data_IF_134099102140
#
_entry.id   IF_134099102140
#
_cell.length_a   1.000
_cell.length_b   1.000
_cell.length_c   1.000
_cell.angle_alpha   90.00
_cell.angle_beta   90.00
_cell.angle_gamma   90.00
#
_symmetry.space_group_name_H-M   'P 1'
#
loop_
_entity.id
_entity.type
_entity.pdbx_description
1 polymer ?
#
# COMPACT_ATOMS: atom_id res chain seq x y z
N UNK A 1 -32.66 -23.11 9.03
CA UNK A 1 -31.90 -22.32 8.88
C UNK A 1 -32.44 -20.67 8.93
N UNK A 2 -32.98 -19.75 9.51
CA UNK A 2 -34.07 -19.07 10.08
C UNK A 2 -33.10 -18.04 8.75
N UNK A 3 -33.60 -17.22 7.17
CA UNK A 3 -32.99 -16.31 6.63
C UNK A 3 -33.12 -15.26 7.71
N UNK A 4 -32.31 -14.65 8.42
CA UNK A 4 -31.94 -13.19 8.93
C UNK A 4 -32.23 -12.41 7.73
N UNK A 5 -33.09 -11.69 7.21
CA UNK A 5 -33.44 -10.70 6.33
C UNK A 5 -31.75 -9.65 6.60
N UNK A 6 -31.13 -10.00 5.32
CA UNK A 6 -29.87 -9.03 5.40
C UNK A 6 -30.61 -7.44 4.98
N UNK A 7 -29.98 -6.84 5.99
CA UNK A 7 -30.39 -5.11 6.10
C UNK A 7 -30.99 -4.33 5.02
N UNK A 8 -31.57 -3.79 5.14
CA UNK A 8 -32.36 -2.78 4.35
C UNK A 8 -31.27 -1.69 4.70
N UNK A 9 -30.88 -1.43 2.93
CA UNK A 9 -29.79 -0.42 2.62
C UNK A 9 -30.94 0.92 3.13
N UNK A 10 -30.85 2.04 3.76
CA UNK A 10 -31.89 3.35 4.00
C UNK A 10 -31.84 4.21 1.74
N UNK A 11 -32.68 4.66 1.71
CA UNK A 11 -33.71 5.47 0.96
C UNK A 11 -32.56 6.59 0.35
N UNK A 12 -32.58 7.55 -1.17
CA UNK A 12 -31.85 8.57 -1.30
C UNK A 12 -32.23 9.47 -0.25
N UNK A 13 -30.95 10.56 -0.20
CA UNK A 13 -31.14 11.39 0.36
C UNK A 13 -32.00 12.19 0.58
N UNK A 14 -32.77 13.17 1.04
CA UNK A 14 -33.66 14.64 1.11
C UNK A 14 -33.58 15.66 0.32
N UNK A 15 -31.90 15.67 0.31
CA UNK A 15 -31.18 17.49 -0.51
C UNK A 15 -29.93 16.86 -1.32
N UNK A 16 -30.00 16.24 -2.22
CA UNK A 16 -28.98 15.95 -2.76
C UNK A 16 -28.14 17.39 -3.31
N UNK A 17 -26.76 16.88 -3.54
CA UNK A 17 -25.70 18.09 -4.15
C UNK A 17 -25.66 17.58 -6.04
N UNK A 18 -25.55 18.72 -6.43
CA UNK A 18 -25.11 18.12 -7.79
C UNK A 18 -24.29 17.32 -8.34
N UNK A 19 -22.97 16.59 -7.32
CA UNK A 19 -22.20 15.16 -7.34
C UNK A 19 -23.02 14.32 -6.93
N UNK A 20 -24.19 14.35 -5.92
CA UNK A 20 -25.00 13.13 -5.31
C UNK A 20 -26.06 12.72 -6.74
N UNK A 21 -26.43 13.59 -6.78
CA UNK A 21 -27.47 13.74 -8.64
C UNK A 21 -26.43 13.10 -9.64
N UNK A 22 -25.51 13.45 -10.38
CA UNK A 22 -24.52 13.08 -11.34
C UNK A 22 -23.99 11.22 -10.89
N UNK A 23 -24.22 11.20 -9.94
CA UNK A 23 -23.57 9.98 -9.49
C UNK A 23 -24.78 8.94 -9.30
N UNK A 24 -25.57 9.52 -8.92
CA UNK A 24 -26.97 8.47 -8.99
C UNK A 24 -27.59 7.74 -10.39
N UNK A 25 -27.42 9.35 -11.09
CA UNK A 25 -27.81 8.91 -12.77
C UNK A 25 -27.15 7.96 -13.36
N UNK A 26 -25.44 8.32 -12.96
CA UNK A 26 -24.75 7.15 -13.55
C UNK A 26 -24.69 5.82 -13.11
N UNK A 27 -25.08 5.22 -11.90
CA UNK A 27 -25.78 4.10 -11.14
C UNK A 27 -27.16 3.68 -11.70
N UNK A 28 -27.81 4.18 -11.91
CA UNK A 28 -29.31 4.29 -12.58
C UNK A 28 -28.77 3.88 -13.92
N UNK A 29 -28.22 4.39 -14.68
CA UNK A 29 -27.47 4.02 -16.24
C UNK A 29 -26.64 2.67 -15.93
N UNK A 30 -25.58 2.75 -15.26
CA UNK A 30 -24.61 1.46 -15.25
C UNK A 30 -25.55 -0.10 -14.94
N UNK A 31 -26.81 0.06 -13.97
CA UNK A 31 -27.73 -1.02 -13.43
C UNK A 31 -28.52 -1.09 -14.90
N UNK A 32 -28.68 0.03 -15.43
CA UNK A 32 -29.84 -0.53 -17.01
C UNK A 32 -29.15 -1.21 -18.16
N UNK A 33 -27.58 -0.92 -18.06
CA UNK A 33 -26.75 -1.77 -19.10
C UNK A 33 -26.55 -3.30 -18.79
N UNK A 34 -26.78 -3.78 -17.51
CA UNK A 34 -26.72 -5.14 -16.96
C UNK A 34 -27.79 -6.28 -17.78
N UNK A 35 -26.89 -6.96 -18.60
CA UNK A 35 -27.57 -7.85 -18.93
C UNK A 35 -27.35 -9.58 -17.97
N UNK A 36 -28.50 -10.03 -18.67
CA UNK A 36 -28.67 -11.63 -17.61
C UNK A 36 -27.25 -12.35 -18.16
N UNK A 37 -26.06 -12.06 -19.43
CA UNK A 37 -25.03 -12.78 -19.64
C UNK A 37 -23.89 -12.19 -18.07
N UNK A 38 -24.25 -10.93 -17.62
CA UNK A 38 -23.15 -10.46 -16.98
C UNK A 38 -23.76 -10.32 -15.79
N UNK A 39 -25.27 -10.75 -15.03
CA UNK A 39 -25.46 -11.64 -14.06
C UNK A 39 -25.20 -13.11 -13.65
N UNK A 40 -25.01 -13.63 -14.29
CA UNK A 40 -24.86 -15.16 -14.90
C UNK A 40 -23.34 -15.27 -13.97
N UNK A 41 -22.47 -14.44 -14.61
CA UNK A 41 -20.97 -14.41 -14.81
C UNK A 41 -20.93 -13.71 -13.19
N UNK A 42 -21.63 -12.90 -12.36
CA UNK A 42 -21.33 -12.53 -10.56
C UNK A 42 -21.63 -13.83 -10.39
N UNK A 43 -22.84 -14.88 -10.46
CA UNK A 43 -23.74 -15.53 -10.00
C UNK A 43 -22.08 -16.81 -9.74
N UNK A 44 -21.81 -17.06 -11.13
CA UNK A 44 -20.49 -18.18 -11.49
C UNK A 44 -19.84 -17.97 -10.65
N UNK A 45 -19.49 -16.69 -10.73
CA UNK A 45 -17.64 -16.20 -10.61
C UNK A 45 -17.57 -16.03 -8.88
N UNK A 46 -18.90 -14.85 -8.36
CA UNK A 46 -18.69 -14.69 -6.95
C UNK A 46 -19.49 -15.03 -6.10
N UNK A 47 -20.63 -16.50 -6.57
CA UNK A 47 -21.86 -16.86 -5.76
C UNK A 47 -23.03 -15.67 -5.51
N UNK A 48 -22.65 -14.44 -6.29
CA UNK A 48 -23.89 -13.32 -6.22
C UNK A 48 -25.33 -13.85 -6.34
N UNK A 49 -26.24 -13.48 -5.85
CA UNK A 49 -27.29 -13.50 -6.05
C UNK A 49 -27.99 -12.80 -6.74
N UNK A 50 -28.96 -12.76 -7.79
CA UNK A 50 -30.21 -11.76 -8.36
C UNK A 50 -30.28 -10.48 -7.54
N UNK A 51 -30.82 -10.88 -6.18
CA UNK A 51 -31.15 -10.02 -4.88
C UNK A 51 -29.81 -9.31 -4.58
N UNK A 52 -28.64 -9.83 -4.30
CA UNK A 52 -27.81 -9.47 -3.95
C UNK A 52 -26.97 -8.44 -5.02
N UNK A 53 -27.04 -9.01 -6.27
CA UNK A 53 -26.53 -7.74 -7.49
C UNK A 53 -27.67 -6.76 -7.85
N UNK A 54 -28.56 -6.91 -7.12
CA UNK A 54 -29.53 -5.34 -6.74
C UNK A 54 -29.63 -4.61 -6.29
N UNK A 55 -29.32 -5.48 -4.74
CA UNK A 55 -29.22 -4.57 -3.52
C UNK A 55 -27.76 -3.74 -3.34
N UNK A 56 -27.26 -4.07 -4.28
CA UNK A 56 -25.53 -3.25 -3.73
C UNK A 56 -25.60 -2.74 -5.26
N UNK A 57 -26.37 -2.49 -6.39
CA UNK A 57 -26.41 -1.62 -7.37
C UNK A 57 -25.46 -2.20 -8.22
N UNK A 58 -24.95 -3.24 -8.61
CA UNK A 58 -24.35 -3.69 -9.24
C UNK A 58 -24.81 -3.32 -10.75
N UNK A 59 -23.90 -2.95 -11.42
CA UNK A 59 -24.08 -2.54 -13.17
C UNK A 59 -23.18 -2.87 -14.28
N UNK A 60 -23.03 -2.36 -15.58
CA UNK A 60 -22.14 -2.37 -16.59
C UNK A 60 -21.69 -1.07 -16.65
N UNK A 61 -20.68 -0.82 -17.40
CA UNK A 61 -20.18 0.36 -18.47
C UNK A 61 -20.21 -0.36 -19.09
N UNK A 62 -20.97 0.05 -20.26
CA UNK A 62 -20.58 -0.18 -22.20
C UNK A 62 -19.32 0.02 -22.36
N UNK A 63 -19.39 -0.70 -23.57
CA UNK A 63 -17.58 -0.36 -24.13
C UNK A 63 -17.73 0.82 -25.18
N UNK A 64 -19.17 1.46 -25.45
CA UNK A 64 -19.14 3.03 -26.01
C UNK A 64 -18.25 3.76 -25.54
N UNK A 65 -18.51 4.55 -26.46
CA UNK A 65 -17.49 5.83 -26.35
C UNK A 65 -18.31 7.31 -25.67
N UNK A 66 -19.44 7.01 -25.60
CA UNK A 66 -20.07 8.28 -25.41
C UNK A 66 -21.33 8.27 -24.37
N UNK A 67 -22.05 6.41 -24.47
CA UNK A 67 -22.88 6.37 -23.81
C UNK A 67 -23.35 6.94 -22.47
N UNK A 68 -22.71 6.70 -21.57
CA UNK A 68 -22.93 7.45 -20.68
C UNK A 68 -22.75 9.21 -20.23
N UNK A 69 -21.73 9.47 -21.65
CA UNK A 69 -21.57 11.26 -21.54
C UNK A 69 -23.19 11.63 -22.16
N UNK A 70 -23.56 11.26 -23.16
CA UNK A 70 -24.61 11.64 -23.83
C UNK A 70 -25.99 11.12 -22.49
N UNK A 71 -26.34 10.10 -21.60
CA UNK A 71 -27.00 9.97 -21.16
C UNK A 71 -27.48 10.98 -19.82
N UNK A 72 -25.68 10.99 -19.19
CA UNK A 72 -26.15 12.54 -18.48
C UNK A 72 -25.88 14.02 -18.75
N UNK A 73 -25.76 14.52 -20.20
CA UNK A 73 -26.04 14.96 -20.61
C UNK A 73 -27.71 15.38 -21.10
N UNK A 74 -28.31 14.36 -21.20
CA UNK A 74 -29.79 14.08 -21.36
C UNK A 74 -30.38 14.14 -20.18
N UNK A 75 -29.74 14.06 -19.08
CA UNK A 75 -30.42 13.93 -17.52
C UNK A 75 -30.05 15.71 -17.26
N UNK A 76 -29.56 16.72 -18.00
CA UNK A 76 -29.34 18.38 -17.61
C UNK A 76 -27.61 18.27 -16.96
N UNK A 77 -27.25 17.35 -16.63
CA UNK A 77 -25.54 17.66 -16.18
C UNK A 77 -24.81 18.54 -17.05
N UNK A 78 -24.62 19.60 -16.46
CA UNK A 78 -23.83 20.26 -17.42
C UNK A 78 -21.93 20.23 -17.22
N UNK A 79 -21.64 20.59 -18.70
CA UNK A 79 -19.93 20.30 -18.48
C UNK A 79 -18.91 20.40 -17.06
N UNK A 80 -19.40 21.24 -16.17
CA UNK A 80 -18.72 21.14 -15.05
C UNK A 80 -18.70 20.48 -14.09
N UNK A 81 -20.20 19.67 -14.21
CA UNK A 81 -20.69 18.60 -12.75
C UNK A 81 -19.76 17.24 -13.49
N UNK A 82 -20.01 16.90 -15.04
CA UNK A 82 -19.42 15.85 -15.57
C UNK A 82 -18.15 16.25 -15.70
N UNK A 83 -17.47 17.36 -15.61
CA UNK A 83 -15.82 16.84 -15.20
C UNK A 83 -15.18 16.78 -13.73
N UNK A 84 -16.29 17.45 -12.98
CA UNK A 84 -15.54 17.11 -11.38
C UNK A 84 -16.49 15.79 -10.66
N UNK A 85 -16.48 15.18 -11.67
CA UNK A 85 -17.72 13.89 -11.30
C UNK A 85 -16.45 13.11 -11.05
N UNK A 86 -15.27 12.82 -11.50
CA UNK A 86 -14.44 11.78 -11.49
C UNK A 86 -14.50 10.31 -12.54
N UNK A 87 -15.49 10.54 -13.42
CA UNK A 87 -16.64 9.36 -14.20
C UNK A 87 -15.76 10.02 -15.47
N UNK A 88 -15.08 10.44 -15.52
CA UNK A 88 -14.69 10.66 -16.99
C UNK A 88 -12.89 11.35 -17.33
N UNK A 89 -12.52 11.01 -18.06
CA UNK A 89 -11.17 11.60 -18.90
C UNK A 89 -11.77 13.02 -19.55
N UNK A 90 -11.19 14.34 -19.00
CA UNK A 90 -11.28 15.33 -19.59
C UNK A 90 -10.32 16.09 -20.63
N UNK A 91 -10.11 15.99 -21.24
CA UNK A 91 -9.33 17.01 -22.17
C UNK A 91 -9.26 17.80 -23.02
N UNK A 92 -8.62 18.47 -23.93
CA UNK A 92 -8.39 19.16 -25.39
C UNK A 92 -9.26 18.30 -26.38
N UNK A 93 -8.95 16.97 -26.49
CA UNK A 93 -9.03 16.66 -27.28
C UNK A 93 -10.60 15.80 -27.12
N UNK A 94 -11.30 15.80 -26.10
CA UNK A 94 -12.78 15.19 -25.48
C UNK A 94 -12.93 14.97 -24.36
N UNK A 95 -14.19 14.45 -24.13
CA UNK A 95 -14.42 14.00 -23.04
C UNK A 95 -14.51 12.15 -23.05
N UNK A 96 -14.29 11.52 -22.45
CA UNK A 96 -14.14 9.91 -22.54
C UNK A 96 -14.33 9.39 -21.35
N UNK A 97 -15.53 8.44 -21.22
CA UNK A 97 -15.48 7.72 -19.74
C UNK A 97 -14.49 6.94 -19.02
N UNK A 98 -14.45 7.06 -17.96
CA UNK A 98 -13.18 6.64 -17.35
C UNK A 98 -13.08 5.01 -17.80
N UNK A 99 -14.04 4.34 -17.42
CA UNK A 99 -14.34 3.10 -17.99
C UNK A 99 -15.31 2.11 -19.37
N UNK A 100 -14.84 1.44 -20.11
CA UNK A 100 -15.50 0.76 -21.21
C UNK A 100 -15.47 -0.70 -21.01
N UNK A 101 -16.79 -0.88 -21.34
CA UNK A 101 -16.71 -2.75 -20.89
C UNK A 101 -16.69 -3.17 -19.59
N UNK A 102 -17.10 -2.68 -18.42
CA UNK A 102 -16.82 -3.25 -17.31
C UNK A 102 -17.84 -3.33 -15.90
N UNK A 103 -17.85 -4.53 -15.36
CA UNK A 103 -18.66 -4.32 -14.69
C UNK A 103 -18.70 -3.17 -13.33
N UNK A 104 -19.51 -2.66 -12.80
CA UNK A 104 -19.44 -1.38 -12.28
C UNK A 104 -20.29 -2.14 -10.65
N UNK A 105 -19.10 -1.33 -9.48
CA UNK A 105 -19.28 -2.32 -8.17
C UNK A 105 -19.50 -0.43 -7.57
N UNK A 106 -20.50 -0.08 -7.23
CA UNK A 106 -20.74 1.50 -6.26
C UNK A 106 -20.45 1.07 -5.13
N UNK A 107 -20.01 2.53 -4.49
CA UNK A 107 -19.93 2.44 -2.93
C UNK A 107 -20.81 3.09 -2.57
N UNK A 108 -21.69 2.81 -1.76
CA UNK A 108 -23.08 3.59 -1.02
C UNK A 108 -22.47 3.47 0.21
N UNK A 109 -22.85 4.60 0.30
CA UNK A 109 -22.76 5.37 2.16
C UNK A 109 -24.28 6.32 2.49
N UNK A 110 -24.79 5.79 3.12
CA UNK A 110 -26.36 6.50 3.69
C UNK A 110 -27.28 6.30 2.64
N UNK A 111 -27.30 5.55 1.96
CA UNK A 111 -27.70 5.51 0.51
C UNK A 111 -27.39 6.47 -0.79
N UNK A 112 -26.54 7.20 -0.29
CA UNK A 112 -26.00 7.71 -1.47
C UNK A 112 -24.86 6.94 -2.19
N UNK A 113 -24.65 7.31 -3.52
CA UNK A 113 -23.77 6.39 -4.13
C UNK A 113 -22.15 7.76 -4.22
N UNK A 114 -21.10 7.49 -3.14
CA UNK A 114 -19.94 7.76 -3.15
C UNK A 114 -18.97 7.34 -4.09
N UNK A 115 -18.91 6.58 -5.23
CA UNK A 115 -17.82 6.23 -5.77
C UNK A 115 -18.26 4.73 -6.42
N UNK A 116 -17.16 4.76 -7.84
CA UNK A 116 -17.47 3.02 -8.32
C UNK A 116 -15.68 2.94 -8.69
N UNK A 117 -15.76 1.34 -8.80
CA UNK A 117 -14.84 0.64 -9.54
C UNK A 117 -15.40 0.00 -10.36
N UNK A 118 -14.68 -0.52 -11.72
CA UNK A 118 -15.35 -1.23 -12.46
C UNK A 118 -13.98 -2.64 -12.65
N UNK A 119 -14.74 -2.99 -13.14
CA UNK A 119 -13.85 -5.04 -12.97
C UNK A 119 -14.03 -5.11 -14.27
N UNK A 120 -12.86 -5.30 -14.86
CA UNK A 120 -12.34 -5.66 -16.24
C UNK A 120 -13.22 -7.25 -16.44
N UNK A 121 -13.99 -7.70 -17.82
CA UNK A 121 -14.12 -8.05 -18.54
C UNK A 121 -13.74 -8.23 -20.04
N UNK A 122 -14.52 -9.03 -20.21
CA UNK A 122 -14.28 -10.17 -21.58
C UNK A 122 -14.17 -8.66 -22.43
N UNK A 123 -15.05 -7.60 -22.81
CA UNK A 123 -15.75 -6.94 -23.39
C UNK A 123 -14.95 -5.64 -23.18
N UNK A 124 -14.02 -5.82 -22.12
CA UNK A 124 -13.05 -4.47 -21.57
C UNK A 124 -12.83 -3.98 -22.81
N UNK A 125 -12.63 -2.35 -23.27
CA UNK A 125 -12.05 -1.73 -24.43
C UNK A 125 -11.25 -0.46 -24.11
N UNK A 126 -11.63 -0.15 -22.67
CA UNK A 126 -10.41 0.98 -22.03
C UNK A 126 -8.66 0.24 -22.24
N UNK A 127 -8.12 1.41 -22.30
CA UNK A 127 -6.92 1.38 -22.67
C UNK A 127 -5.94 1.04 -20.97
N UNK A 128 -7.14 0.76 -20.11
CA UNK A 128 -6.13 0.73 -18.48
C UNK A 128 -5.72 -0.62 -17.92
N UNK A 129 -4.58 -0.65 -17.53
CA UNK A 129 -4.32 -1.81 -16.89
C UNK A 129 -4.38 -2.35 -15.79
N UNK A 130 -5.08 -3.32 -15.10
CA UNK A 130 -6.08 -4.05 -14.23
C UNK A 130 -6.94 -4.31 -13.81
N UNK A 131 -6.93 -5.75 -13.03
CA UNK A 131 -8.31 -6.17 -13.11
C UNK A 131 -9.42 -5.37 -12.40
N UNK A 132 -9.52 -3.90 -11.72
CA UNK A 132 -10.19 -3.14 -11.40
C UNK A 132 -9.60 -1.81 -11.29
N UNK A 133 -10.40 -1.04 -12.08
CA UNK A 133 -10.28 0.60 -11.92
C UNK A 133 -11.09 1.33 -11.64
N UNK A 134 -10.67 2.24 -10.97
CA UNK A 134 -11.47 3.06 -10.14
C UNK A 134 -11.57 4.32 -10.55
N UNK A 135 -12.73 5.19 -9.82
CA UNK A 135 -12.93 6.27 -10.42
C UNK A 135 -11.62 7.33 -9.87
N UNK A 136 -11.74 8.53 -10.79
CA UNK A 136 -11.02 9.55 -10.74
C UNK A 136 -10.86 9.97 -9.82
N UNK A 137 -9.93 10.44 -8.57
CA UNK A 137 -10.19 11.53 -7.25
C UNK A 137 -9.20 12.30 -7.68
N UNK A 138 -9.61 13.50 -6.97
CA UNK A 138 -8.98 14.47 -6.52
C UNK A 138 -7.73 14.46 -6.46
N UNK A 139 -6.67 15.14 -7.03
CA UNK A 139 -5.18 15.63 -7.15
C UNK A 139 -4.48 16.26 -7.52
N UNK A 140 -3.25 16.79 -7.92
CA UNK A 140 -2.91 17.63 -8.67
C UNK A 140 -2.89 18.05 -9.75
N UNK A 141 -3.18 16.90 -10.62
CA UNK A 141 -3.83 16.80 -12.56
C UNK A 141 -4.89 17.53 -12.09
N UNK A 142 -5.88 17.00 -11.55
CA UNK A 142 -7.36 17.29 -11.37
C UNK A 142 -7.78 17.47 -9.78
N UNK A 143 -7.87 19.06 -9.64
CA UNK A 143 -8.19 19.59 -8.28
C UNK A 143 -9.62 20.11 -8.38
N UNK A 144 -10.26 19.74 -9.40
CA UNK A 144 -11.60 20.50 -9.15
C UNK A 144 -12.17 19.21 -9.47
N UNK A 145 -12.01 17.83 -9.25
CA UNK A 145 -12.39 16.61 -9.16
C UNK A 145 -13.13 16.35 -7.43
N UNK A 146 -14.56 15.98 -7.28
CA UNK A 146 -15.26 16.39 -6.06
C UNK A 146 -14.98 14.70 -5.34
N UNK A 147 -14.84 13.68 -6.43
CA UNK A 147 -14.68 12.68 -6.00
C UNK A 147 -13.50 11.72 -5.08
N UNK A 148 -13.86 10.62 -3.42
CA UNK A 148 -13.07 11.00 -2.81
C UNK A 148 -13.20 8.99 -2.49
N UNK A 149 -12.36 8.44 -2.19
CA UNK A 149 -12.53 7.26 -2.08
C UNK A 149 -13.07 6.73 -0.21
N UNK A 150 -14.21 6.05 -0.45
CA UNK A 150 -14.80 5.69 0.84
C UNK A 150 -14.39 4.19 1.06
N UNK A 151 -15.13 4.04 2.34
CA UNK A 151 -15.08 2.54 2.75
C UNK A 151 -16.23 1.58 2.48
N UNK A 152 -16.08 0.37 1.73
CA UNK A 152 -17.12 -0.07 1.27
C UNK A 152 -18.09 -0.61 2.57
N UNK A 153 -19.07 -0.82 2.47
CA UNK A 153 -20.22 -1.58 3.29
C UNK A 153 -20.02 -1.12 4.93
N UNK A 154 -20.22 0.11 5.20
CA UNK A 154 -20.17 0.82 6.17
C UNK A 154 -21.89 0.94 6.76
N UNK A 155 -22.64 0.83 5.23
CA UNK A 155 -23.98 0.61 6.39
C UNK A 155 -24.60 -0.22 6.77
N UNK A 156 -23.37 -1.42 6.82
CA UNK A 156 -24.22 -2.94 6.89
C UNK A 156 -23.48 -3.02 8.89
N UNK A 157 -22.67 -2.15 9.26
CA UNK A 157 -22.11 -2.30 10.65
C UNK A 157 -23.33 -2.06 11.65
N UNK A 158 -23.24 -3.30 12.29
CA UNK A 158 -24.46 -2.76 13.43
C UNK A 158 -23.19 -2.40 15.11
N UNK A 159 -23.27 -1.88 15.48
CA UNK A 159 -22.99 -1.98 17.37
C UNK A 159 -23.53 -2.75 18.01
N UNK A 160 -22.38 -3.68 18.69
CA UNK A 160 -22.63 -5.16 19.29
C UNK A 160 -22.27 -5.91 18.81
N UNK A 161 -22.68 -6.41 17.25
CA UNK A 161 -21.73 -7.27 15.92
C UNK A 161 -20.84 -7.04 16.19
N UNK A 162 -20.30 -8.54 15.14
CA UNK A 162 -19.09 -8.55 14.76
C UNK A 162 -18.96 -7.82 13.46
N UNK A 163 -17.93 -7.23 13.10
CA UNK A 163 -17.19 -6.75 11.74
C UNK A 163 -16.38 -7.33 11.17
N UNK A 164 -16.48 -7.77 10.04
CA UNK A 164 -15.00 -8.54 9.13
C UNK A 164 -14.81 -7.17 8.32
N UNK A 165 -13.31 -7.34 7.56
CA UNK A 165 -12.72 -6.04 7.16
C UNK A 165 -12.01 -7.55 6.17
N UNK A 166 -12.43 -7.40 4.79
CA UNK A 166 -11.70 -7.75 3.89
C UNK A 166 -11.00 -6.76 2.92
N UNK A 167 -10.30 -7.77 1.66
CA UNK A 167 -9.58 -7.18 0.96
C UNK A 167 -10.10 -6.39 -0.35
N UNK A 168 -10.92 -7.17 -0.77
CA UNK A 168 -11.84 -6.61 -1.99
C UNK A 168 -13.27 -6.10 -1.66
N UNK A 169 -13.86 -5.89 -2.95
CA UNK A 169 -15.24 -5.45 -2.66
C UNK A 169 -16.46 -6.73 -2.95
N UNK A 170 -16.02 -7.42 -3.84
CA UNK A 170 -16.76 -8.65 -3.67
C UNK A 170 -17.00 -9.80 -2.73
N UNK A 171 -15.61 -10.09 -1.76
CA UNK A 171 -15.42 -10.56 -0.71
C UNK A 171 -16.34 -9.82 0.06
N UNK A 172 -16.25 -8.53 0.38
CA UNK A 172 -17.26 -8.14 1.13
C UNK A 172 -18.83 -7.74 0.82
N UNK A 173 -19.22 -7.76 -0.21
CA UNK A 173 -20.48 -8.23 -1.14
C UNK A 173 -20.77 -9.79 -0.47
N UNK A 174 -19.96 -10.97 -0.66
CA UNK A 174 -20.54 -12.17 -0.79
C UNK A 174 -20.27 -11.99 0.91
N UNK A 175 -19.60 -11.83 2.06
CA UNK A 175 -19.98 -12.29 3.45
C UNK A 175 -20.86 -11.26 3.61
N UNK A 176 -21.46 -10.25 3.09
CA UNK A 176 -22.53 -9.31 3.67
C UNK A 176 -23.82 -10.52 2.92
N UNK A 177 -23.48 -10.91 1.72
CA UNK A 177 -24.72 -11.77 1.52
C UNK A 177 -24.85 -13.19 2.45
N UNK A 178 -23.84 -13.56 3.15
CA UNK A 178 -23.77 -14.60 4.10
C UNK A 178 -24.34 -14.04 5.42
N UNK A 179 -24.60 -12.74 5.42
CA UNK A 179 -25.48 -12.27 6.58
C UNK A 179 -24.47 -11.41 7.72
N UNK A 180 -23.12 -11.44 7.43
CA UNK A 180 -22.16 -10.81 8.17
C UNK A 180 -21.86 -9.60 7.89
N UNK A 181 -21.98 -8.57 8.59
CA UNK A 181 -21.30 -6.92 8.63
C UNK A 181 -20.03 -7.35 7.76
N UNK A 182 -19.85 -6.70 6.70
CA UNK A 182 -18.01 -6.31 6.28
C UNK A 182 -17.97 -5.11 5.65
N UNK A 183 -16.63 -4.46 5.62
CA UNK A 183 -16.22 -4.05 4.78
C UNK A 183 -14.94 -3.75 4.44
N UNK A 184 -14.51 -3.40 3.31
CA UNK A 184 -13.73 -3.22 2.80
C UNK A 184 -12.52 -1.79 1.69
N UNK A 185 -11.68 -1.46 2.07
CA UNK A 185 -10.85 -0.53 1.23
C UNK A 185 -11.13 -0.55 -0.14
N UNK A 186 -11.36 0.68 -1.10
CA UNK A 186 -10.90 0.94 -2.14
C UNK A 186 -9.99 -0.36 -3.16
N UNK A 187 -8.79 -0.03 -1.73
CA UNK A 187 -7.62 -0.49 -2.63
C UNK A 187 -7.63 -1.80 -1.55
N UNK A 188 -6.56 -2.66 -2.26
CA UNK A 188 -6.02 -3.92 -1.67
C UNK A 188 -6.00 -4.00 0.07
N UNK A 189 -5.45 -2.61 0.50
CA UNK A 189 -4.83 -2.63 1.79
C UNK A 189 -5.26 -1.02 2.17
N UNK A 190 -6.19 -0.94 3.62
CA UNK A 190 -6.25 0.22 4.16
C UNK A 190 -5.01 1.06 4.08
N UNK A 191 -5.20 2.78 3.47
CA UNK A 191 -4.43 3.70 3.74
C UNK A 191 -4.11 3.88 5.53
N UNK A 192 -2.96 4.26 5.50
CA UNK A 192 -2.48 4.84 7.35
C UNK A 192 -3.36 5.85 7.66
N UNK A 193 -3.42 6.66 6.61
CA UNK A 193 -4.32 8.17 6.85
C UNK A 193 -6.24 7.69 7.01
N UNK A 194 -6.58 6.32 6.57
CA UNK A 194 -7.82 5.95 6.85
C UNK A 194 -7.76 5.33 8.42
N UNK A 195 -7.08 5.22 8.93
CA UNK A 195 -6.62 4.38 10.09
C UNK A 195 -7.58 4.92 11.28
N UNK A 196 -7.82 6.04 11.59
CA UNK A 196 -8.88 7.14 12.28
C UNK A 196 -10.24 6.77 11.84
N UNK A 197 -10.33 7.02 10.45
CA UNK A 197 -11.79 6.75 10.37
C UNK A 197 -12.47 4.96 10.74
N UNK A 198 -11.17 4.18 9.98
CA UNK A 198 -11.82 3.02 10.32
C UNK A 198 -12.00 2.38 11.47
N UNK A 199 -11.30 3.52 12.46
CA UNK A 199 -11.36 2.80 13.80
C UNK A 199 -12.46 3.38 14.39
N UNK A 200 -12.65 4.50 13.95
CA UNK A 200 -14.10 4.81 14.95
C UNK A 200 -15.31 4.64 14.04
N UNK A 201 -15.33 3.64 13.03
CA UNK A 201 -16.41 3.09 12.46
C UNK A 201 -16.68 1.55 12.71
N UNK A 202 -15.41 1.23 13.29
CA UNK A 202 -16.19 -0.50 13.98
C UNK A 202 -15.49 -0.28 15.52
N UNK A 203 -15.51 1.27 16.25
CA UNK A 203 -15.02 0.93 17.85
C UNK A 203 -16.41 0.32 18.63
N UNK A 204 -17.78 0.25 18.09
CA UNK A 204 -18.72 0.25 18.52
C UNK A 204 -19.34 -1.11 18.29
N UNK A 205 -18.30 -2.51 17.70
CA UNK A 205 -18.61 -3.63 17.04
C UNK A 205 -18.13 -4.40 18.26
N UNK A 206 -18.80 -5.36 18.35
CA UNK A 206 -18.01 -6.33 19.56
C UNK A 206 -16.53 -6.92 19.29
N UNK A 207 -16.32 -7.10 17.82
CA UNK A 207 -15.30 -7.91 17.63
C UNK A 207 -14.90 -7.78 15.97
N UNK A 208 -13.37 -7.12 16.04
CA UNK A 208 -13.26 -7.05 14.28
C UNK A 208 -12.37 -7.78 14.10
N UNK A 209 -12.98 -8.85 13.00
CA UNK A 209 -12.08 -9.70 12.34
C UNK A 209 -11.72 -9.65 11.18
N UNK A 210 -10.21 -9.65 10.84
CA UNK A 210 -9.43 -9.64 9.13
C UNK A 210 -9.08 -10.78 8.48
N UNK A 211 -10.16 -10.90 7.55
CA UNK A 211 -9.89 -11.49 6.78
C UNK A 211 -9.77 -11.78 5.46
N UNK A 212 -8.45 -11.86 4.97
CA UNK A 212 -7.57 -12.14 3.64
C UNK A 212 -7.81 -12.87 2.87
N UNK A 213 -7.34 -12.72 1.67
CA UNK A 213 -7.27 -14.14 0.86
C UNK A 213 -5.87 -14.80 1.35
N UNK A 214 -6.15 -16.32 1.35
CA UNK A 214 -4.93 -17.15 1.70
C UNK A 214 -3.97 -17.62 0.59
N UNK A 215 -2.97 -17.22 1.10
CA UNK A 215 -1.51 -17.16 -0.48
C UNK A 215 -0.66 -17.75 0.49
N UNK A 216 -0.07 -18.36 -0.90
CA UNK A 216 1.42 -19.29 -0.32
C UNK A 216 2.19 -18.40 0.20
N UNK A 217 2.67 -17.12 -0.57
CA UNK A 217 3.64 -16.08 0.23
C UNK A 217 2.81 -15.53 1.35
N UNK A 218 1.45 -15.76 2.02
CA UNK A 218 1.05 -14.93 2.77
C UNK A 218 1.36 -13.46 2.72
N UNK A 219 0.99 -13.07 1.52
CA UNK A 219 0.64 -11.62 1.24
C UNK A 219 -0.44 -11.30 2.03
N UNK A 220 -1.94 -11.68 1.87
CA UNK A 220 -2.90 -11.60 3.10
C UNK A 220 -2.76 -11.59 3.97
N UNK A 221 -2.07 -12.62 4.73
CA UNK A 221 -1.97 -12.85 6.15
C UNK A 221 -1.15 -11.42 6.71
N UNK A 222 0.20 -11.14 6.12
CA UNK A 222 0.71 -9.69 6.19
C UNK A 222 -0.42 -8.51 5.86
N UNK A 223 -0.73 -8.30 4.89
CA UNK A 223 -1.84 -7.25 4.95
C UNK A 223 -3.01 -6.88 6.17
N UNK A 224 -3.57 -8.55 6.62
CA UNK A 224 -4.08 -8.38 7.55
C UNK A 224 -3.54 -7.65 9.29
N UNK A 225 -2.01 -8.21 9.70
CA UNK A 225 -0.96 -8.23 10.37
C UNK A 225 -1.39 -6.42 10.17
N UNK A 226 -0.52 -5.98 9.48
CA UNK A 226 -0.48 -4.18 9.18
C UNK A 226 -1.50 -3.46 9.33
N UNK A 227 -3.07 -3.79 8.63
CA UNK A 227 -3.92 -3.01 9.05
C UNK A 227 -4.31 -3.73 10.65
N UNK A 228 -4.18 -4.71 11.26
CA UNK A 228 -4.57 -4.71 12.37
C UNK A 228 -3.97 -4.19 13.45
N UNK A 229 -2.59 -3.26 12.91
CA UNK A 229 -1.51 -3.15 13.78
C UNK A 229 -2.30 -1.57 13.50
N UNK A 230 -2.28 -0.93 12.44
CA UNK A 230 -2.65 -0.02 12.17
C UNK A 230 -3.85 0.58 13.80
N UNK A 231 -4.95 -0.29 13.50
CA UNK A 231 -6.42 -0.55 14.35
C UNK A 231 -5.63 -0.51 15.77
N UNK A 232 -4.62 -1.02 16.72
CA UNK A 232 -4.21 -1.03 17.39
C UNK A 232 -3.61 0.10 18.25
N UNK A 233 -3.14 0.89 17.07
CA UNK A 233 -2.68 2.25 17.15
C UNK A 233 -3.98 3.08 17.39
N UNK A 234 -5.24 2.64 17.56
CA UNK A 234 -6.35 3.42 17.77
C UNK A 234 -7.05 3.22 18.27
N UNK A 235 -6.50 2.27 19.29
CA UNK A 235 -7.17 1.67 20.53
C UNK A 235 -8.09 0.46 20.02
N UNK A 236 -8.27 -0.13 18.87
CA UNK A 236 -8.93 -1.22 18.60
C UNK A 236 -8.02 -2.59 18.56
N UNK A 237 -8.50 -3.62 18.80
CA UNK A 237 -7.47 -4.64 19.35
C UNK A 237 -8.36 -5.82 18.11
N UNK A 238 -7.76 -5.97 16.91
CA UNK A 238 -8.58 -7.12 16.02
C UNK A 238 -8.41 -8.42 16.11
N UNK A 239 -9.15 -9.40 15.52
CA UNK A 239 -8.77 -10.79 15.21
C UNK A 239 -8.42 -11.29 13.83
N UNK A 240 -7.31 -11.75 13.68
CA UNK A 240 -7.04 -12.42 12.23
C UNK A 240 -7.75 -13.61 11.80
N UNK A 241 -8.16 -14.16 11.18
CA UNK A 241 -8.80 -15.30 10.55
C UNK A 241 -8.38 -15.64 9.59
N UNK A 242 -7.65 -16.84 9.18
CA UNK A 242 -7.32 -17.56 8.19
C UNK A 242 -8.18 -18.64 7.51
N UNK A 243 -8.41 -18.33 5.83
CA UNK A 243 -8.84 -19.35 5.24
C UNK A 243 -8.34 -20.61 5.18
N UNK A 244 -8.98 -21.99 5.66
CA UNK A 244 -8.43 -23.05 5.07
C UNK A 244 -7.49 -23.04 3.63
N UNK A 245 -6.41 -23.51 3.67
CA UNK A 245 -5.57 -23.98 2.36
C UNK A 245 -5.38 -24.87 2.10
N UNK A 246 -5.61 -26.25 1.52
CA UNK A 246 -5.25 -27.10 0.94
C UNK A 246 -3.86 -27.36 0.31
N UNK A 247 -3.41 -28.38 0.78
CA UNK A 247 -2.23 -28.28 0.36
C UNK A 247 -2.15 -28.69 -1.60
N UNK A 248 -1.35 -27.69 -2.10
CA UNK A 248 -0.79 -27.82 -3.43
C UNK A 248 -1.57 -26.21 -4.06
N UNK A 249 -2.46 -25.93 -3.26
CA UNK A 249 -3.41 -24.52 -3.70
C UNK A 249 -2.71 -23.35 -3.24
N UNK A 250 -2.68 -22.76 -4.62
CA UNK A 250 -1.32 -21.45 -4.62
C UNK A 250 -2.35 -20.23 -3.41
N UNK A 251 -3.18 -20.32 -4.18
CA UNK A 251 -4.45 -19.29 -3.30
C UNK A 251 -6.21 -19.54 -3.13
N UNK A 252 -6.45 -19.15 -2.05
CA UNK A 252 -7.93 -19.32 -1.62
C UNK A 252 -8.74 -17.94 -1.45
N UNK A 253 -9.29 -16.84 -2.64
CA UNK A 253 -10.21 -16.02 -2.70
C UNK A 253 -11.31 -16.12 -1.08
N UNK A 254 -11.31 -15.54 -0.33
CA UNK A 254 -12.78 -15.25 0.53
C UNK A 254 -13.60 -15.72 -0.42
N UNK A 255 -13.83 -14.85 -1.66
CA UNK A 255 -15.54 -15.68 -1.99
C UNK A 255 -15.42 -16.43 -2.70
N UNK A 256 -14.27 -17.29 -2.91
CA UNK A 256 -14.24 -19.16 -3.68
C UNK A 256 -14.50 -20.36 -2.16
N UNK A 257 -13.89 -19.43 -1.43
CA UNK A 257 -14.85 -20.51 -0.03
C UNK A 257 -15.62 -20.21 0.30
N UNK A 258 -16.63 -18.79 0.47
CA UNK A 258 -17.91 -18.91 0.55
C UNK A 258 -18.89 -19.36 -0.35
N UNK A 259 -18.42 -19.41 -1.50
CA UNK A 259 -19.63 -19.63 -2.59
C UNK A 259 -19.75 -21.13 -2.42
N UNK A 260 -18.05 -21.95 -2.03
CA UNK A 260 -18.19 -23.29 -2.23
C UNK A 260 -18.62 -23.72 -0.69
N UNK A 261 -19.46 -23.40 -0.15
CA UNK A 261 -19.92 -23.92 1.25
C UNK A 261 -19.06 -23.26 2.55
N UNK A 262 -17.87 -22.75 2.50
CA UNK A 262 -17.27 -22.31 3.85
C UNK A 262 -17.93 -21.59 4.77
N UNK A 263 -17.95 -21.89 5.66
CA UNK A 263 -18.60 -21.07 6.77
C UNK A 263 -17.71 -20.12 7.81
N UNK A 264 -18.56 -18.85 7.54
CA UNK A 264 -17.53 -17.89 7.75
C UNK A 264 -17.45 -17.92 9.87
N UNK A 265 -18.67 -18.15 10.31
CA UNK A 265 -18.47 -18.17 11.57
C UNK A 265 -17.41 -18.98 11.89
N UNK A 266 -16.75 -20.23 11.53
CA UNK A 266 -16.00 -20.74 11.80
C UNK A 266 -14.41 -20.09 11.84
N UNK A 267 -14.42 -19.25 10.66
CA UNK A 267 -13.67 -18.23 10.13
C UNK A 267 -13.22 -17.31 11.94
N UNK A 268 -14.43 -17.01 12.20
CA UNK A 268 -14.41 -15.63 12.95
C UNK A 268 -14.29 -16.41 14.33
N UNK A 269 -14.68 -17.97 14.67
CA UNK A 269 -14.57 -18.35 16.02
C UNK A 269 -12.72 -18.95 16.10
N UNK A 270 -12.43 -19.59 14.81
CA UNK A 270 -10.97 -19.86 15.08
C UNK A 270 -10.21 -18.80 15.28
N UNK A 271 -10.38 -16.92 15.13
CA UNK A 271 -9.64 -15.89 14.50
C UNK A 271 -8.82 -15.88 16.09
N UNK A 272 -7.59 -15.39 15.39
CA UNK A 272 -6.45 -15.17 16.52
C UNK A 272 -6.47 -13.84 16.70
N UNK A 273 -6.02 -13.27 18.14
CA UNK A 273 -5.99 -12.41 18.62
C UNK A 273 -4.45 -11.49 17.84
N UNK A 274 -4.56 -10.27 17.61
CA UNK A 274 -3.62 -9.96 16.69
C UNK A 274 -2.17 -10.02 17.44
N UNK A 275 -2.37 -9.94 19.01
CA UNK A 275 -1.22 -10.17 20.30
C UNK A 275 -1.01 -11.01 19.82
N UNK A 276 -1.38 -12.26 19.37
CA UNK A 276 -1.13 -13.35 19.74
C UNK A 276 -0.64 -13.92 18.49
N UNK A 277 -0.80 -13.59 17.11
CA UNK A 277 -0.80 -13.54 15.78
C UNK A 277 0.69 -14.08 15.39
N UNK A 278 1.48 -15.16 15.53
CA UNK A 278 2.93 -14.98 14.92
C UNK A 278 3.29 -13.82 14.25
N UNK A 279 3.24 -13.93 12.92
CA UNK A 279 3.58 -12.69 11.72
C UNK A 279 2.98 -11.19 12.72
N UNK A 280 2.07 -10.81 13.59
CA UNK A 280 2.41 -9.51 14.24
C UNK A 280 3.52 -9.38 15.09
N UNK A 281 4.06 -10.59 16.10
CA UNK A 281 4.92 -10.63 17.02
C UNK A 281 6.57 -10.42 15.69
N UNK A 282 6.23 -10.88 14.75
CA UNK A 282 7.69 -10.29 13.43
C UNK A 282 7.40 -8.96 13.53
N UNK A 283 6.07 -8.74 13.18
CA UNK A 283 6.22 -7.24 12.15
C UNK A 283 6.51 -6.35 13.45
N UNK A 284 6.04 -6.46 14.81
CA UNK A 284 5.98 -5.39 15.56
C UNK A 284 7.66 -5.33 15.98
N UNK A 285 8.72 -6.47 16.25
CA UNK A 285 9.85 -6.09 15.78
C UNK A 285 10.48 -5.42 14.84
N UNK A 286 10.41 -5.28 13.57
CA UNK A 286 10.56 -5.05 12.72
C UNK A 286 10.58 -3.13 13.23
N UNK A 287 9.11 -2.99 13.24
CA UNK A 287 8.65 -1.58 13.27
C UNK A 287 9.75 -0.83 14.70
N UNK A 288 10.16 -1.75 15.76
CA UNK A 288 10.50 -1.42 16.81
C UNK A 288 12.22 -1.26 16.47
N UNK A 289 12.92 -2.16 15.42
CA UNK A 289 14.13 -2.16 15.16
C UNK A 289 14.40 -0.95 14.45
N UNK A 290 13.19 -0.27 13.28
CA UNK A 290 13.06 0.56 12.46
C UNK A 290 13.17 2.23 13.27
N UNK A 291 12.62 2.05 14.36
CA UNK A 291 12.25 2.99 15.29
C UNK A 291 13.48 3.56 16.01
N UNK A 292 13.86 2.15 16.72
CA UNK A 292 15.39 2.88 17.15
C UNK A 292 16.16 3.28 16.48
N UNK A 293 16.69 2.18 15.39
CA UNK A 293 17.41 2.93 14.35
C UNK A 293 17.12 4.69 13.95
N UNK A 294 16.15 4.64 13.95
CA UNK A 294 15.61 6.28 13.96
C UNK A 294 15.93 7.02 14.70
N UNK A 295 15.63 6.83 16.10
CA UNK A 295 15.99 7.63 17.04
C UNK A 295 17.22 8.01 17.47
N UNK A 296 18.27 7.03 16.96
CA UNK A 296 19.79 6.61 17.21
C UNK A 296 20.25 7.57 15.97
N UNK A 297 19.74 7.82 14.91
CA UNK A 297 19.86 8.88 14.11
C UNK A 297 19.70 10.34 14.05
N UNK A 298 18.56 10.41 14.91
CA UNK A 298 18.18 11.55 15.41
C UNK A 298 19.31 11.90 16.63
N UNK A 299 19.11 11.18 17.09
CA UNK A 299 20.39 11.76 18.22
C UNK A 299 21.48 11.80 17.92
N UNK A 300 22.48 11.43 16.57
CA UNK A 300 23.59 11.81 16.25
C UNK A 300 23.20 12.99 15.60
N UNK A 301 22.24 13.49 14.76
CA UNK A 301 22.12 14.29 14.12
C UNK A 301 21.64 15.82 14.65
N UNK A 302 21.18 15.57 16.37
CA UNK A 302 20.78 16.17 17.46
C UNK A 302 22.18 17.04 17.84
N UNK A 303 23.50 15.83 17.95
CA UNK A 303 24.49 15.59 19.39
C UNK A 303 25.65 16.91 18.19
N UNK A 304 25.13 16.80 16.53
CA UNK A 304 26.01 17.36 15.49
C UNK A 304 26.05 18.88 15.57
N UNK A 305 24.60 18.78 15.65
CA UNK A 305 23.86 20.11 15.51
C UNK A 305 24.26 21.05 16.43
N UNK A 306 24.29 20.80 17.80
CA UNK A 306 24.80 21.37 19.00
C UNK A 306 26.05 21.17 19.58
N UNK A 307 26.58 20.65 18.58
CA UNK A 307 28.54 19.91 18.64
C UNK A 307 29.19 20.24 17.00
N UNK A 308 28.75 21.68 16.57
CA UNK A 308 29.45 21.34 15.35
C UNK A 308 30.91 21.22 15.47
N UNK A 309 31.60 20.32 14.76
CA UNK A 309 33.08 20.01 14.67
C UNK A 309 33.65 21.61 14.08
N UNK A 310 34.41 22.13 15.12
CA UNK A 310 35.88 23.14 14.93
C UNK A 310 36.95 22.52 14.10
N UNK A 311 36.70 23.40 13.13
CA UNK A 311 38.10 23.29 12.07
C UNK A 311 39.06 22.29 12.60
N UNK A 312 38.45 21.27 11.37
CA UNK A 312 39.96 20.10 11.69
C UNK A 312 40.76 20.36 10.07
N UNK A 313 41.76 21.06 10.66
CA UNK A 313 42.77 21.16 10.03
C UNK A 313 43.84 20.30 11.34
N UNK A 314 44.18 19.37 11.40
CA UNK A 314 45.41 18.36 11.68
C UNK A 314 45.76 17.58 11.12
N UNK A 315 47.20 17.71 11.18
CA UNK A 315 47.93 16.65 10.98
C UNK A 315 48.78 15.49 11.28
N UNK A 316 49.29 14.74 11.11
CA UNK A 316 49.27 13.44 11.16
C UNK A 316 49.71 12.97 12.57
N UNK A 317 49.61 13.68 13.76
CA UNK A 317 49.98 13.29 15.04
C UNK A 317 48.76 13.99 16.05
N UNK A 318 48.12 13.02 16.48
CA UNK A 318 47.84 12.57 17.59
C UNK A 318 46.42 11.14 18.09
N UNK A 319 46.10 11.32 16.99
CA UNK A 319 44.89 9.96 17.52
C UNK A 319 44.12 9.09 16.67
N UNK A 320 44.64 9.19 15.22
CA UNK A 320 43.87 8.30 14.70
C UNK A 320 43.99 8.22 13.06
N UNK A 321 43.53 7.45 11.97
CA UNK A 321 43.59 7.92 10.37
C UNK A 321 42.84 9.42 9.99
N UNK A 322 43.04 9.53 9.37
CA UNK A 322 42.17 10.85 8.52
C UNK A 322 41.25 10.40 7.79
N UNK A 323 40.55 11.50 7.50
CA UNK A 323 39.06 11.48 6.52
C UNK A 323 39.65 10.67 5.26
N UNK A 324 41.01 11.02 4.74
CA UNK A 324 41.50 10.35 3.75
C UNK A 324 41.96 8.83 3.68
N UNK A 325 42.60 8.63 4.55
CA UNK A 325 42.86 7.26 4.93
C UNK A 325 41.73 6.47 4.50
N UNK A 326 40.74 6.73 6.21
CA UNK A 326 39.46 6.41 6.27
C UNK A 326 38.86 6.30 4.98
N UNK A 327 38.46 6.84 3.42
CA UNK A 327 37.89 6.97 2.62
C UNK A 327 38.45 5.83 1.81
N UNK A 328 40.11 5.69 1.89
CA UNK A 328 40.70 4.73 1.26
C UNK A 328 40.29 3.48 1.35
N UNK A 329 40.35 3.21 2.98
CA UNK A 329 39.93 1.95 3.60
C UNK A 329 38.31 1.59 3.50
N UNK A 330 37.59 2.29 3.65
CA UNK A 330 36.33 2.38 3.33
C UNK A 330 36.00 1.80 1.75
N UNK A 331 36.50 2.57 0.88
CA UNK A 331 36.60 1.94 -0.30
C UNK A 331 36.54 0.19 -0.53
N UNK A 332 37.26 0.27 0.29
CA UNK A 332 38.06 -1.56 0.23
C UNK A 332 36.81 -2.86 0.55
N UNK A 333 35.93 -2.14 1.64
CA UNK A 333 35.13 -2.39 2.46
C UNK A 333 33.61 -2.84 2.47
N UNK A 334 33.25 -1.53 1.12
CA UNK A 334 31.92 -1.11 1.24
C UNK A 334 31.61 -2.49 0.11
N UNK A 335 29.56 -2.92 0.54
CA UNK A 335 29.55 -3.57 -0.03
C UNK A 335 28.91 -3.13 -1.69
N UNK A 336 28.98 -4.22 -2.37
CA UNK A 336 28.62 -3.89 -3.95
C UNK A 336 26.93 -3.06 -3.95
N UNK A 337 27.17 -2.39 -4.88
CA UNK A 337 25.54 -1.83 -5.23
C UNK A 337 24.67 -2.96 -4.80
N UNK A 338 24.93 -3.99 -5.79
CA UNK A 338 23.96 -5.21 -6.08
C UNK A 338 23.43 -5.43 -4.34
N UNK A 339 24.76 -5.42 -2.99
CA UNK A 339 23.69 -5.75 -1.86
C UNK A 339 22.80 -4.54 -1.48
N UNK A 340 22.83 -3.31 -1.82
CA UNK A 340 21.41 -2.38 -1.57
C UNK A 340 20.28 -2.47 -2.51
N UNK A 341 20.86 -2.86 -4.24
CA UNK A 341 19.60 -2.65 -5.25
C UNK A 341 19.27 -4.34 -4.69
N UNK A 342 19.93 -5.27 -4.93
CA UNK A 342 19.07 -7.11 -5.08
C UNK A 342 19.64 -6.94 -6.49
N UNK A 343 20.77 -6.19 -6.90
CA UNK A 343 21.23 -6.48 -8.65
C UNK A 343 21.78 -6.15 -9.48
N UNK A 344 22.96 -6.65 -9.48
CA UNK A 344 24.50 -6.45 -10.03
C UNK A 344 24.47 -5.38 -11.22
N UNK A 345 23.77 -5.27 -12.40
CA UNK A 345 23.40 -4.36 -13.55
C UNK A 345 22.29 -4.39 -14.06
N UNK A 346 21.94 -3.39 -14.75
CA UNK A 346 20.67 -3.39 -15.38
C UNK A 346 19.37 -2.24 -14.72
N UNK A 347 18.72 -2.40 -15.19
CA UNK A 347 17.45 -1.82 -14.92
C UNK A 347 16.68 -2.94 -14.06
N UNK A 348 15.83 -2.28 -12.61
CA UNK A 348 15.50 -3.03 -11.39
C UNK A 348 14.20 -1.96 -10.98
N UNK A 349 13.46 -2.66 -9.87
CA UNK A 349 12.73 -1.64 -9.36
C UNK A 349 13.02 -1.16 -7.98
N UNK A 350 13.82 0.18 -7.75
CA UNK A 350 13.93 0.72 -6.59
C UNK A 350 13.88 0.24 -5.43
N UNK A 351 14.74 -0.36 -4.56
CA UNK A 351 14.37 -0.78 -3.21
C UNK A 351 13.43 0.00 -1.97
N UNK A 352 13.74 1.33 -1.87
CA UNK A 352 13.38 2.12 -1.32
C UNK A 352 11.95 2.47 -2.06
N UNK A 353 11.66 2.97 -2.95
CA UNK A 353 10.50 3.20 -3.54
C UNK A 353 9.63 2.55 -3.93
N UNK A 354 9.79 0.88 -4.50
CA UNK A 354 9.29 0.38 -5.06
C UNK A 354 9.23 0.67 -7.24
N UNK A 355 8.40 -0.16 -7.43
CA UNK A 355 8.51 0.66 -8.91
C UNK A 355 7.02 0.14 -9.19
N UNK A 356 6.09 1.44 -10.30
CA UNK A 356 5.35 0.27 -10.70
C UNK A 356 5.47 -0.34 -12.13
N UNK A 357 6.65 -0.14 -13.14
CA UNK A 357 6.77 -0.47 -14.23
C UNK A 357 7.99 -1.70 -13.79
N UNK A 358 9.16 -1.56 -12.92
CA UNK A 358 9.74 -2.61 -12.36
C UNK A 358 11.26 -1.88 -12.59
N UNK A 359 11.16 -0.58 -13.43
CA UNK A 359 12.67 -0.51 -14.06
C UNK A 359 12.70 1.03 -13.65
N UNK A 360 12.73 1.46 -12.64
CA UNK A 360 12.82 2.83 -12.30
C UNK A 360 14.53 3.14 -11.20
N UNK A 361 14.95 2.25 -11.34
CA UNK A 361 16.48 2.29 -10.89
C UNK A 361 17.19 1.69 -12.10
N UNK A 362 18.22 1.91 -12.73
CA UNK A 362 19.35 1.88 -12.76
C UNK A 362 20.99 1.60 -12.35
N UNK A 363 21.36 0.22 -12.65
CA UNK A 363 22.70 0.02 -11.98
C UNK A 363 23.71 -0.45 -13.40
N UNK A 364 24.80 0.10 -13.28
CA UNK A 364 25.69 0.21 -13.97
C UNK A 364 27.29 0.23 -13.29
N UNK A 365 28.06 -1.17 -13.20
CA UNK A 365 29.16 -0.94 -12.28
C UNK A 365 28.35 -0.67 -10.96
N UNK A 366 30.10 0.29 -10.13
CA UNK A 366 29.83 0.99 -9.22
C UNK A 366 28.81 2.24 -8.97
N UNK A 367 27.97 2.56 -10.09
CA UNK A 367 27.01 4.05 -10.37
C UNK A 367 25.66 3.12 -10.39
N UNK A 368 24.78 4.21 -9.82
CA UNK A 368 23.11 3.95 -9.85
C UNK A 368 22.96 5.04 -10.28
N UNK A 369 21.69 5.32 -10.81
CA UNK A 369 21.01 6.40 -11.25
C UNK A 369 19.67 5.51 -11.08
N UNK A 370 18.61 6.97 -10.43
CA UNK A 370 17.13 6.48 -9.84
C UNK A 370 16.27 7.08 -10.87
N UNK A 371 15.08 6.65 -11.65
CA UNK A 371 14.19 7.07 -12.84
C UNK A 371 12.84 7.80 -11.98
N UNK A 372 12.12 7.96 -10.68
CA UNK A 372 11.79 8.68 -10.24
C UNK A 372 11.62 9.69 -10.35
N UNK A 373 10.48 10.99 -10.76
CA UNK A 373 10.26 12.07 -10.91
C UNK A 373 10.76 12.93 -11.49
N UNK A 374 11.51 12.21 -12.87
CA UNK A 374 11.64 12.53 -14.04
C UNK A 374 13.09 13.92 -14.10
N UNK A 375 14.47 12.76 -13.98
CA UNK A 375 15.85 13.20 -13.79
C UNK A 375 15.82 13.94 -12.26
N UNK A 376 16.25 13.24 -11.27
CA UNK A 376 18.07 13.90 -10.98
C UNK A 376 18.11 13.18 -9.64
N UNK A 377 19.06 11.89 -9.89
CA UNK A 377 19.73 11.29 -8.56
C UNK A 377 20.13 9.99 -8.81
N UNK A 378 21.27 10.03 -8.57
CA UNK A 378 22.50 8.79 -8.94
C UNK A 378 23.72 9.42 -8.17
N UNK A 379 24.91 8.42 -8.28
CA UNK A 379 25.46 8.37 -7.93
C UNK A 379 26.40 7.12 -7.67
N UNK A 380 27.49 6.89 -6.61
CA UNK A 380 28.21 5.75 -5.82
C UNK A 380 27.42 5.36 -4.62
N UNK A 381 28.08 3.90 -4.33
CA UNK A 381 27.57 3.88 -3.16
C UNK A 381 27.71 4.38 -2.06
N UNK A 382 28.61 5.09 -1.47
CA UNK A 382 28.36 6.42 -0.91
C UNK A 382 27.55 7.21 -0.88
N UNK A 383 27.27 7.60 -2.23
CA UNK A 383 26.03 8.58 -2.23
C UNK A 383 24.33 8.07 -2.19
N UNK A 384 24.52 6.25 -2.22
CA UNK A 384 23.28 5.55 -2.40
C UNK A 384 23.41 5.68 -0.42
N UNK A 385 24.37 5.42 0.50
CA UNK A 385 24.45 5.21 1.86
C UNK A 385 23.97 6.71 2.25
N UNK A 386 24.57 7.91 1.65
CA UNK A 386 24.15 9.41 2.72
C UNK A 386 22.44 9.57 2.15
N UNK A 387 21.97 9.31 1.10
CA UNK A 387 20.54 9.65 0.96
C UNK A 387 19.57 8.57 1.71
N UNK A 388 19.71 6.88 1.42
CA UNK A 388 18.79 6.48 1.98
C UNK A 388 19.02 5.67 3.40
N UNK A 389 20.79 5.44 3.58
CA UNK A 389 20.34 5.39 5.10
C UNK A 389 20.83 6.20 6.25
N UNK A 390 21.24 7.60 5.65
CA UNK A 390 21.65 8.65 6.82
C UNK A 390 21.00 9.63 6.76
N UNK A 391 20.29 10.01 5.53
CA UNK A 391 19.43 10.93 4.91
C UNK A 391 20.23 12.37 5.38
N UNK A 392 21.41 12.37 4.72
CA UNK A 392 22.05 13.45 4.35
C UNK A 392 22.08 14.22 3.75
N UNK A 393 21.66 14.07 2.80
CA UNK A 393 21.88 14.57 0.94
C UNK A 393 20.56 13.98 0.58
N UNK A 394 19.62 15.11 -0.17
CA UNK A 394 18.47 14.57 -0.84
C UNK A 394 19.44 13.96 -2.33
N UNK A 395 18.51 13.12 -3.53
CA UNK A 395 18.62 12.65 -4.70
C UNK A 395 19.12 14.00 -5.43
N UNK A 396 20.30 13.46 -6.24
CA UNK A 396 21.21 15.06 -7.30
C UNK A 396 21.51 15.94 -6.73
N UNK A 397 21.64 15.94 -5.32
CA UNK A 397 22.55 16.79 -4.18
C UNK A 397 23.82 16.35 -4.18
N UNK A 398 24.74 16.87 -4.34
CA UNK A 398 26.13 16.63 -3.89
C UNK A 398 26.76 16.28 -2.90
N UNK A 399 27.54 14.79 -2.75
CA UNK A 399 27.89 14.65 -1.22
C UNK A 399 29.64 15.48 -0.97
N UNK A 400 29.28 16.60 -0.05
CA UNK A 400 30.24 17.18 -0.31
C UNK A 400 30.83 17.61 1.27
N UNK A 401 32.19 18.22 1.85
CA UNK A 401 32.01 18.87 3.17
C UNK A 401 31.54 17.92 3.77
N UNK A 402 30.84 18.33 5.37
CA UNK A 402 30.33 17.82 6.66
C UNK A 402 30.03 16.58 6.19
N UNK A 403 28.96 16.62 5.15
CA UNK A 403 28.13 15.76 5.17
C UNK A 403 29.12 14.23 4.55
N UNK A 404 30.10 14.73 3.85
CA UNK A 404 31.04 13.12 2.93
C UNK A 404 31.48 12.74 4.26
N UNK A 405 32.25 13.29 5.06
CA UNK A 405 32.97 13.48 6.21
C UNK A 405 32.47 12.49 7.06
N UNK A 406 30.44 12.97 7.23
CA UNK A 406 29.84 11.86 8.45
C UNK A 406 29.49 10.79 7.63
N UNK A 407 29.31 10.35 6.15
CA UNK A 407 29.17 9.33 5.37
C UNK A 407 30.13 8.59 5.59
N UNK A 408 31.50 9.28 5.59
CA UNK A 408 32.66 7.92 5.30
C UNK A 408 32.83 7.74 7.05
N UNK A 409 32.88 8.20 8.25
CA UNK A 409 32.70 7.70 9.42
C UNK A 409 31.66 6.44 9.77
N UNK A 410 30.52 6.72 9.43
CA UNK A 410 29.75 5.86 9.48
C UNK A 410 30.13 4.48 8.43
N UNK A 411 30.67 4.61 7.24
CA UNK A 411 31.12 3.45 6.68
C UNK A 411 32.06 2.75 7.06
N UNK A 412 32.75 3.55 7.85
CA UNK A 412 33.95 3.20 8.83
C UNK A 412 33.73 2.09 9.93
N UNK A 413 32.84 3.14 10.58
CA UNK A 413 31.91 2.39 11.79
C UNK A 413 31.74 0.55 11.59
N UNK A 414 30.94 1.01 10.51
CA UNK A 414 30.12 -0.18 9.84
C UNK A 414 30.36 -1.30 9.37
N UNK A 415 31.66 -0.91 8.04
CA UNK A 415 31.88 -2.11 7.19
C UNK A 415 33.11 -2.35 7.20
N UNK A 416 34.22 -1.54 7.95
CA UNK A 416 35.46 -1.93 8.13
C UNK A 416 35.76 -2.94 9.55
N UNK A 417 36.72 -3.88 9.25
CA UNK A 417 36.77 -4.60 10.37
C UNK A 417 37.38 -3.98 11.34
N UNK A 418 37.09 -4.29 13.04
CA UNK A 418 37.73 -3.59 14.06
C UNK A 418 38.95 -4.22 14.01
N UNK A 419 39.73 -5.35 13.55
CA UNK A 419 40.88 -5.44 13.83
C UNK A 419 41.59 -4.87 12.86
N UNK A 420 41.31 -4.07 11.61
CA UNK A 420 41.54 -2.86 10.78
C UNK A 420 41.50 -1.35 11.73
N UNK A 421 40.33 -0.93 12.13
CA UNK A 421 40.35 -0.07 12.58
C UNK A 421 41.14 0.48 13.75
N UNK A 422 41.40 -0.27 14.62
CA UNK A 422 42.05 -0.80 15.77
C UNK A 422 43.89 -0.73 15.53
N UNK A 423 44.06 -1.19 14.65
CA UNK A 423 45.51 -1.12 14.34
C UNK A 423 46.66 -2.20 14.85
N UNK A 424 47.24 -2.36 14.29
CA UNK A 424 48.18 -4.21 14.36
C UNK A 424 48.11 -3.86 16.01
N UNK A 425 48.18 -4.87 16.99
CA UNK A 425 47.86 -4.72 18.22
C UNK A 425 49.27 -4.61 18.89
N UNK A 426 49.77 -3.84 19.62
CA UNK A 426 50.73 -3.42 20.77
C UNK A 426 50.92 -4.56 21.61
N UNK A 427 51.80 -5.44 21.04
CA UNK A 427 52.30 -6.56 22.09
C UNK A 427 53.04 -7.59 21.55
N UNK A 428 54.14 -7.94 22.36
CA UNK A 428 55.61 -8.28 22.46
C UNK A 428 56.88 -7.43 22.65
N UNK A 429 56.69 -6.96 23.30
CA UNK A 429 58.25 -6.82 24.36
C UNK A 429 58.53 -7.89 25.49
N UNK A 430 59.97 -8.75 24.90
CA UNK A 430 60.24 -9.83 26.04
C UNK A 430 59.61 -11.21 25.50
N UNK A 431 60.59 -11.81 24.96
CA UNK A 431 60.59 -12.76 25.47
C UNK A 431 62.22 -13.26 24.75
N UNK A 432 63.54 -13.76 25.69
CA UNK A 432 64.64 -14.21 25.35
C UNK A 432 64.80 -15.65 24.94
N UNK A 433 65.85 -15.84 24.15
CA UNK A 433 66.74 -16.58 23.75
C UNK A 433 66.28 -17.68 23.09
N UNK A 434 66.47 -18.01 21.63
CA UNK A 434 67.26 -19.43 21.16
C UNK A 434 67.96 -19.38 19.75
N UNK A 435 69.13 -20.28 20.10
CA UNK A 435 70.64 -19.86 19.16
C UNK A 435 70.57 -20.74 17.69
N UNK A 436 70.70 -19.52 16.76
CA UNK A 436 71.84 -20.16 15.84
C UNK A 436 72.74 -18.96 14.93
N UNK A 437 73.34 -18.88 15.59
CA UNK A 437 75.18 -19.43 15.20
C UNK A 437 76.12 -18.88 16.77
#
# INVERSE_FOLDING_TARGET
MTQTPAPSFPGNPSNPTPQDSIMEDACRFFQSCLTDRHRAFLGDRYGLTPETVDRFRVGYSPAGWSDLLDHLIGKGHGPKDIQDSGLFFVSDRGTSPVWKGRLMFPYVEGGTVRYFIGRKTDDTRDTLEGKYIKQLTKSEKRPTVRAYEPIFGTDSIRPGEPVIVTEGITDAIITIQAGYACISPVTVRFKSEHGRRLADLVRDCSQVVLLMDSEDNQAGEWGAVDTGLELCRHGIIPFIGTIPRPEGVDKVDLNDYIRDGGNVADLITQAVLIDLHPLARLRKRELWKKAGDKMAAGMVRDHYRDHPPKNQTRTWDQNGPTIREKTETVKRYLPDLEDFTGFSSGLGPHPVYGSKTGTNLSVTGDQWHSFHQGHQGGGDVLTWIAIYDLSLIREGEKLLGADFVKTINYCWEKYVPETIRNGPENGTKDMKKGSVT
#
